data_IF_987752606609
#
_entry.id   IF_987752606609
#
_cell.length_a   1.000
_cell.length_b   1.000
_cell.length_c   1.000
_cell.angle_alpha   90.00
_cell.angle_beta   90.00
_cell.angle_gamma   90.00
#
_symmetry.space_group_name_H-M   'P 1'
#
loop_
_entity.id
_entity.type
_entity.pdbx_description
1 polymer ?
#
# COMPACT_ATOMS: atom_id res chain seq x y z
N UNK A 1 2.29 -9.97 -11.38
CA UNK A 1 1.37 -9.06 -9.85
C UNK A 1 0.50 -7.91 -10.31
N UNK A 2 1.26 -6.74 -11.05
CA UNK A 2 0.04 -5.54 -11.34
C UNK A 2 -1.40 -6.33 -12.08
N UNK A 3 -1.09 -6.76 -13.31
CA UNK A 3 -2.00 -7.84 -14.09
C UNK A 3 -3.09 -8.48 -13.21
N UNK A 4 -3.10 -9.28 -12.38
CA UNK A 4 -3.71 -9.94 -10.78
C UNK A 4 -4.48 -8.84 -10.22
N UNK A 5 -3.72 -7.96 -9.56
CA UNK A 5 -4.70 -6.55 -8.96
C UNK A 5 -5.26 -6.42 -9.58
N UNK A 6 -4.95 -5.85 -11.24
CA UNK A 6 -5.52 -5.07 -12.27
C UNK A 6 -7.00 -5.57 -12.34
N UNK A 7 -6.77 -7.20 -12.39
CA UNK A 7 -8.18 -7.87 -12.64
C UNK A 7 -8.62 -7.69 -11.57
N UNK A 8 -8.77 -8.62 -10.65
CA UNK A 8 -9.21 -8.19 -9.49
C UNK A 8 -10.15 -7.02 -8.84
N UNK A 9 -8.90 -5.59 -8.73
CA UNK A 9 -9.91 -4.27 -8.68
C UNK A 9 -10.77 -4.18 -9.87
N UNK A 10 -10.75 -4.43 -11.06
CA UNK A 10 -11.70 -4.08 -12.25
C UNK A 10 -13.29 -5.11 -11.89
N UNK A 11 -13.00 -6.15 -11.61
CA UNK A 11 -13.83 -7.04 -11.02
C UNK A 11 -15.17 -6.26 -9.07
N UNK A 12 -13.92 -5.64 -8.56
CA UNK A 12 -14.78 -4.62 -7.22
C UNK A 12 -15.71 -3.84 -7.53
N UNK A 13 -16.80 -3.67 -6.87
CA UNK A 13 -17.76 -2.53 -6.98
C UNK A 13 -17.14 -1.28 -6.39
N UNK A 14 -15.83 -1.43 -6.37
CA UNK A 14 -15.54 0.08 -5.84
C UNK A 14 -14.57 0.92 -6.76
N UNK A 15 -14.61 2.04 -7.33
CA UNK A 15 -13.90 2.82 -7.78
C UNK A 15 -12.60 2.85 -7.27
N UNK A 16 -11.54 2.45 -7.33
CA UNK A 16 -10.34 2.06 -7.16
C UNK A 16 -9.36 3.34 -7.62
N UNK A 17 -8.59 3.81 -7.50
CA UNK A 17 -7.60 4.42 -7.85
C UNK A 17 -6.12 4.26 -7.80
N UNK A 18 -5.44 3.64 -8.95
CA UNK A 18 -4.06 3.20 -8.50
C UNK A 18 -3.09 4.49 -8.54
N UNK A 19 -2.40 4.13 -7.40
CA UNK A 19 -1.21 5.53 -7.35
C UNK A 19 0.57 4.56 -7.50
N UNK A 20 1.06 5.03 -8.14
CA UNK A 20 2.38 4.63 -8.60
C UNK A 20 3.39 5.03 -7.02
N UNK A 21 3.23 5.64 -6.17
CA UNK A 21 3.81 6.39 -5.25
C UNK A 21 3.05 7.19 -3.66
N UNK A 22 3.22 6.42 -3.25
CA UNK A 22 2.96 6.90 -1.42
C UNK A 22 3.80 7.78 -1.19
N UNK A 23 3.65 9.00 -0.72
CA UNK A 23 4.35 10.30 -0.19
C UNK A 23 5.37 9.83 1.16
N UNK A 24 4.56 9.06 2.13
CA UNK A 24 4.91 9.02 3.05
C UNK A 24 5.72 7.70 3.80
N UNK A 25 6.32 7.42 4.56
CA UNK A 25 6.93 6.40 5.15
C UNK A 25 5.85 5.35 5.71
N UNK A 26 6.01 4.12 4.83
CA UNK A 26 5.14 3.31 5.44
C UNK A 26 5.86 1.95 5.73
N UNK A 27 5.88 0.44 6.53
CA UNK A 27 6.09 -0.79 6.65
C UNK A 27 6.88 -1.19 5.34
N UNK A 28 6.12 -0.87 4.48
CA UNK A 28 6.43 -1.18 2.70
C UNK A 28 7.80 -0.43 2.32
N UNK A 29 8.21 0.90 3.07
CA UNK A 29 9.07 1.36 1.91
C UNK A 29 10.77 1.22 2.20
N UNK A 30 10.59 -0.40 2.85
CA UNK A 30 12.25 -0.83 2.51
C UNK A 30 11.60 -1.81 2.23
N UNK A 31 10.98 -2.40 1.55
CA UNK A 31 10.82 -3.64 0.51
C UNK A 31 10.60 -3.21 -0.78
N UNK A 32 10.04 -2.23 -0.93
CA UNK A 32 9.07 -1.70 -2.39
C UNK A 32 10.67 -1.26 -3.43
N UNK A 33 10.37 -1.42 -4.62
CA UNK A 33 11.58 -0.76 -5.53
C UNK A 33 11.51 0.58 -5.46
N UNK A 34 12.12 1.20 -4.65
CA UNK A 34 12.32 2.71 -4.29
C UNK A 34 13.60 3.29 -5.49
N UNK A 35 13.19 4.21 -6.17
CA UNK A 35 14.98 4.60 -7.17
C UNK A 35 15.12 5.68 -5.71
N UNK A 36 16.48 5.75 -6.56
CA UNK A 36 16.90 7.14 -5.10
C UNK A 36 16.14 8.30 -5.40
N UNK A 37 15.63 9.16 -5.99
CA UNK A 37 14.63 10.67 -6.12
C UNK A 37 13.16 10.03 -5.88
N UNK A 38 12.57 9.03 -5.74
CA UNK A 38 11.34 8.56 -4.41
C UNK A 38 12.21 8.30 -2.93
N UNK A 39 13.11 7.99 -2.74
CA UNK A 39 13.85 7.76 -1.71
C UNK A 39 13.70 9.12 -0.88
N UNK A 40 14.46 10.14 -1.51
CA UNK A 40 14.74 11.34 -1.71
C UNK A 40 13.34 12.24 -0.96
N UNK A 41 12.40 12.41 -1.82
CA UNK A 41 11.29 12.89 -1.29
C UNK A 41 10.73 12.45 0.16
N UNK A 42 10.76 10.96 -0.11
CA UNK A 42 10.41 10.49 1.36
C UNK A 42 11.16 10.69 2.39
N UNK A 43 12.30 11.15 2.55
CA UNK A 43 13.19 11.41 3.50
C UNK A 43 12.98 13.21 3.53
N UNK A 44 13.10 13.30 2.53
CA UNK A 44 12.54 14.83 2.99
C UNK A 44 11.37 15.53 3.66
N UNK A 45 10.28 14.54 3.38
CA UNK A 45 9.18 14.82 3.87
C UNK A 45 9.32 13.78 5.50
N UNK A 46 10.09 13.90 6.14
CA UNK A 46 10.02 12.51 6.93
C UNK A 46 11.16 13.74 8.33
N UNK A 47 10.08 13.91 9.40
CA UNK A 47 10.23 14.94 10.28
C UNK A 47 11.42 14.06 10.96
N UNK A 48 11.49 12.90 11.39
CA UNK A 48 11.95 12.23 12.39
C UNK A 48 13.81 11.70 11.20
N UNK A 49 14.45 11.83 11.75
CA UNK A 49 15.61 11.30 11.11
C UNK A 49 15.89 9.95 11.51
N UNK A 50 15.80 9.31 12.62
CA UNK A 50 15.72 7.41 13.26
C UNK A 50 14.63 6.87 11.94
N UNK A 51 13.15 7.81 10.91
CA UNK A 51 12.84 6.89 10.16
C UNK A 51 13.00 7.02 9.06
N UNK A 52 13.94 7.91 8.60
CA UNK A 52 14.39 8.19 7.28
C UNK A 52 14.91 6.84 6.76
N UNK A 53 14.86 6.92 5.52
CA UNK A 53 15.21 5.24 4.28
C UNK A 53 16.64 5.49 4.60
N UNK A 54 17.67 4.59 5.01
CA UNK A 54 19.20 4.49 5.07
C UNK A 54 19.73 3.55 4.23
N UNK A 55 19.30 2.38 3.87
CA UNK A 55 19.62 1.40 3.25
C UNK A 55 18.43 1.80 2.07
N UNK A 56 18.79 0.82 0.71
CA UNK A 56 18.71 0.56 -0.31
C UNK A 56 17.59 -0.39 -0.14
N UNK A 57 16.13 0.10 -0.46
CA UNK A 57 14.81 -1.31 -0.38
C UNK A 57 15.04 -3.15 -1.09
N UNK A 58 14.61 -3.01 -0.50
CA UNK A 58 15.00 -5.14 -0.79
C UNK A 58 14.18 -5.50 -2.06
N UNK A 59 14.03 -4.66 -2.70
CA UNK A 59 13.26 -4.35 -4.43
C UNK A 59 12.39 -5.55 -4.88
N UNK A 60 11.25 -5.97 -3.51
CA UNK A 60 10.65 -6.70 -3.58
C UNK A 60 8.81 -6.11 -4.49
N UNK A 61 8.51 -6.92 -5.20
CA UNK A 61 7.32 -6.44 -5.88
C UNK A 61 6.37 -6.00 -4.43
N UNK A 62 5.43 -4.84 -4.41
CA UNK A 62 5.18 -4.48 -2.96
C UNK A 62 3.62 -3.87 -3.66
N UNK A 63 2.57 -4.40 -2.61
CA UNK A 63 1.37 -3.44 -2.97
C UNK A 63 0.55 -3.05 -1.58
N UNK A 64 0.69 -1.68 -1.31
CA UNK A 64 -0.58 -0.95 -0.19
C UNK A 64 -1.56 -1.29 -0.36
N UNK A 65 -2.32 -1.90 0.41
CA UNK A 65 -3.77 -2.10 -0.01
C UNK A 65 -4.21 -2.31 1.35
N UNK A 66 -4.99 -0.92 2.23
CA UNK A 66 -5.40 -0.79 3.89
C UNK A 66 -6.69 -0.43 3.81
N UNK A 67 -7.39 -0.76 5.14
CA UNK A 67 -8.90 0.20 5.54
C UNK A 67 -8.53 1.44 4.85
N UNK A 68 -9.97 1.69 4.83
CA UNK A 68 -9.94 3.38 4.41
C UNK A 68 -10.72 3.90 6.02
N UNK A 69 -10.29 5.41 5.84
CA UNK A 69 -10.67 5.69 7.39
C UNK A 69 -10.75 7.32 7.25
N UNK A 70 -10.59 7.94 8.55
CA UNK A 70 -10.35 9.28 8.62
C UNK A 70 -9.69 9.43 10.16
N UNK A 71 -8.49 10.48 10.18
CA UNK A 71 -8.09 11.16 11.46
C UNK A 71 -7.05 9.44 12.12
N UNK A 72 -6.19 9.14 10.92
CA UNK A 72 -5.62 8.05 11.18
C UNK A 72 -3.94 8.53 12.16
N UNK A 73 -3.84 7.60 12.96
CA UNK A 73 -3.16 7.76 14.41
C UNK A 73 -3.42 9.14 14.87
N UNK A 74 -4.53 9.46 15.14
CA UNK A 74 -5.14 10.41 15.94
C UNK A 74 -5.73 9.73 17.40
N UNK A 75 -6.78 10.84 18.10
CA UNK A 75 -7.38 9.96 19.38
C UNK A 75 -8.82 9.83 18.41
N UNK A 76 -8.98 10.30 17.45
CA UNK A 76 -10.84 9.95 16.70
C UNK A 76 -10.53 9.19 15.70
N UNK A 77 -9.50 8.35 15.54
CA UNK A 77 -9.50 6.89 14.26
C UNK A 77 -10.51 6.78 14.20
N UNK A 78 -10.87 6.67 12.99
CA UNK A 78 -12.24 5.92 12.32
C UNK A 78 -11.75 5.61 11.12
N UNK A 79 -12.35 4.01 11.13
CA UNK A 79 -12.34 2.55 9.96
C UNK A 79 -13.68 2.89 9.69
N UNK A 80 -13.59 2.77 8.23
CA UNK A 80 -15.35 2.82 7.61
C UNK A 80 -15.49 1.25 7.35
N UNK A 81 -16.44 0.71 8.48
CA UNK A 81 -16.67 -0.73 8.67
C UNK A 81 -16.92 -1.68 7.28
N UNK A 82 -17.77 -1.35 6.38
CA UNK A 82 -18.76 -2.20 5.07
C UNK A 82 -17.50 -2.04 4.48
N UNK A 83 -16.25 -1.10 4.30
CA UNK A 83 -15.41 -1.22 3.21
C UNK A 83 -13.93 -2.29 4.01
N UNK A 84 -13.56 -1.84 5.17
CA UNK A 84 -12.48 -2.20 6.22
C UNK A 84 -12.97 -3.70 6.47
N UNK A 85 -14.16 -4.22 6.29
CA UNK A 85 -14.28 -5.81 7.21
C UNK A 85 -15.09 -6.36 6.26
N UNK A 86 -15.75 -5.94 5.25
CA UNK A 86 -16.03 -6.50 3.95
C UNK A 86 -15.43 -6.84 3.08
N UNK A 87 -15.24 -5.75 2.02
CA UNK A 87 -14.52 -5.72 0.79
C UNK A 87 -13.02 -5.91 1.49
N UNK A 88 -12.19 -5.02 1.41
CA UNK A 88 -10.69 -5.75 1.79
C UNK A 88 -10.52 -6.53 2.03
N UNK A 89 -10.89 -7.58 3.20
CA UNK A 89 -10.59 -9.14 3.36
C UNK A 89 -10.95 -9.74 1.80
N UNK A 90 -12.12 -9.72 1.30
CA UNK A 90 -12.04 -10.18 -0.26
C UNK A 90 -11.14 -10.14 -0.51
N UNK A 91 -10.69 -8.55 -1.23
CA UNK A 91 -9.90 -7.92 -2.16
C UNK A 91 -8.62 -8.89 -1.88
N UNK A 92 -7.66 -8.49 -0.51
CA UNK A 92 -6.31 -9.26 -0.13
C UNK A 92 -6.48 -10.93 -0.47
N UNK A 93 -7.78 -11.80 -0.12
CA UNK A 93 -8.10 -12.96 -0.33
C UNK A 93 -7.98 -13.56 -1.91
N UNK A 94 -8.45 -12.31 -2.88
CA UNK A 94 -8.38 -12.56 -4.59
C UNK A 94 -7.07 -12.65 -5.29
N UNK A 95 -6.69 -11.15 -4.45
CA UNK A 95 -5.42 -10.84 -4.98
C UNK A 95 -4.11 -12.14 -4.75
N UNK A 96 -4.19 -12.52 -3.45
CA UNK A 96 -3.46 -13.70 -2.91
C UNK A 96 -3.39 -14.80 -3.74
N UNK A 97 -4.34 -15.01 -3.76
CA UNK A 97 -4.94 -16.66 -4.49
C UNK A 97 -4.59 -16.50 -6.26
N UNK A 98 -5.20 -15.31 -6.48
CA UNK A 98 -4.35 -14.84 -8.12
C UNK A 98 -2.86 -14.89 -8.53
N UNK A 99 -2.22 -14.17 -6.82
CA UNK A 99 -0.88 -14.17 -7.40
C UNK A 99 -0.27 -15.45 -6.98
N UNK A 100 -0.87 -16.76 -6.49
CA UNK A 100 -0.49 -18.19 -6.23
C UNK A 100 -0.93 -18.66 -7.20
N UNK A 101 -1.83 -19.04 -7.91
CA UNK A 101 -2.16 -19.30 -9.23
C UNK A 101 -1.30 -19.12 -10.23
N UNK A 102 -0.81 -17.51 -10.48
CA UNK A 102 0.27 -16.65 -11.24
C UNK A 102 1.78 -17.48 -11.63
N UNK A 103 2.10 -17.70 -10.30
CA UNK A 103 3.10 -18.97 -9.95
C UNK A 103 3.68 -19.99 -10.58
#
# INVERSE_FOLDING_TARGET
MMRVVREVLSQSPLAVAERTYFMGISDMSWFGRGDAAQIGVVNANTPAPNARISAPPANLPCINLGPWGRDYHQWLERAYMPYSFGELPELIWRITAGLLEDC
#
